data_IF_951873039717
#
_entry.id   IF_951873039717
#
_cell.length_a   1.000
_cell.length_b   1.000
_cell.length_c   1.000
_cell.angle_alpha   90.00
_cell.angle_beta   90.00
_cell.angle_gamma   90.00
#
_symmetry.space_group_name_H-M   'P 1'
#
loop_
_entity.id
_entity.type
_entity.pdbx_description
1 polymer ?
#
# COMPACT_ATOMS: atom_id res chain seq x y z
N UNK A 1 15.88 -109.81 5.45
CA UNK A 1 15.14 -109.09 4.30
C UNK A 1 14.24 -107.90 4.89
N UNK A 2 14.43 -106.49 5.25
CA UNK A 2 13.14 -105.94 5.84
C UNK A 2 12.65 -105.16 4.86
N UNK A 3 11.26 -104.68 4.36
CA UNK A 3 11.19 -103.26 4.06
C UNK A 3 11.15 -102.21 4.87
N UNK A 4 11.17 -101.09 3.99
CA UNK A 4 10.71 -99.77 4.93
C UNK A 4 10.14 -98.95 4.37
N UNK A 5 8.96 -98.66 5.72
CA UNK A 5 8.00 -98.15 5.66
C UNK A 5 7.94 -96.36 5.76
N UNK A 6 7.77 -95.89 4.79
CA UNK A 6 7.72 -94.44 5.01
C UNK A 6 7.12 -93.30 5.51
N UNK A 7 7.00 -92.80 6.78
CA UNK A 7 6.47 -91.88 7.30
C UNK A 7 6.39 -90.97 6.53
N UNK A 8 5.07 -90.44 5.99
CA UNK A 8 4.46 -89.38 5.96
C UNK A 8 3.92 -88.24 6.99
N UNK A 9 4.99 -87.21 7.02
CA UNK A 9 4.23 -86.28 8.44
C UNK A 9 3.83 -85.41 7.18
N UNK A 10 2.30 -84.62 7.35
CA UNK A 10 1.89 -84.05 7.40
C UNK A 10 1.96 -82.25 7.25
N UNK A 11 2.47 -81.48 6.41
CA UNK A 11 2.86 -80.26 6.25
C UNK A 11 1.40 -79.46 6.78
N UNK A 12 1.82 -78.48 7.85
CA UNK A 12 0.71 -77.79 8.15
C UNK A 12 0.77 -76.41 8.00
N UNK A 13 0.50 -75.98 6.46
CA UNK A 13 0.04 -74.73 5.92
C UNK A 13 -0.04 -73.34 7.21
N UNK A 14 0.87 -73.06 7.61
CA UNK A 14 0.21 -71.48 8.06
C UNK A 14 -0.36 -70.60 7.00
N UNK A 15 -1.43 -69.74 6.98
CA UNK A 15 -2.06 -69.00 6.47
C UNK A 15 -1.74 -67.36 7.16
N UNK A 16 -0.27 -66.73 6.93
CA UNK A 16 -0.71 -65.37 7.43
C UNK A 16 -1.50 -64.29 6.84
N UNK A 17 -2.68 -63.82 7.47
CA UNK A 17 -3.45 -63.15 7.51
C UNK A 17 -2.95 -61.50 7.49
N UNK A 18 -2.36 -61.06 6.24
CA UNK A 18 -1.63 -59.81 6.24
C UNK A 18 -2.70 -58.66 6.53
N UNK A 19 -3.50 -58.08 7.26
CA UNK A 19 -3.97 -57.04 7.46
C UNK A 19 -3.56 -55.65 7.03
N UNK A 20 -4.05 -55.42 5.80
CA UNK A 20 -3.45 -53.61 5.61
C UNK A 20 -4.05 -52.92 6.13
N UNK A 21 -3.59 -52.37 7.18
CA UNK A 21 -4.12 -51.03 7.27
C UNK A 21 -4.12 -49.57 6.38
N UNK A 22 -5.14 -49.61 6.32
CA UNK A 22 -5.46 -48.46 5.03
C UNK A 22 -5.36 -47.23 6.16
N UNK A 23 -4.32 -46.33 6.32
CA UNK A 23 -4.26 -45.24 6.97
C UNK A 23 -5.11 -44.09 6.03
N UNK A 24 -5.82 -43.30 6.20
CA UNK A 24 -6.43 -42.46 6.00
C UNK A 24 -5.34 -41.06 5.16
N UNK A 25 -4.66 -41.28 4.10
CA UNK A 25 -3.83 -39.89 3.92
C UNK A 25 -4.88 -39.30 3.72
N UNK A 26 -4.83 -37.94 4.50
CA UNK A 26 -5.59 -36.89 4.69
C UNK A 26 -4.71 -36.00 3.75
N UNK A 27 -5.40 -36.04 2.51
CA UNK A 27 -4.96 -34.89 1.56
C UNK A 27 -4.70 -33.58 2.12
N UNK A 28 -3.40 -32.95 2.66
CA UNK A 28 -2.97 -31.91 3.00
C UNK A 28 -3.65 -31.07 1.55
N UNK A 29 -4.34 -30.37 1.76
CA UNK A 29 -4.65 -28.89 1.01
C UNK A 29 -3.08 -28.15 0.96
N UNK A 30 -2.31 -28.47 -0.32
CA UNK A 30 -1.30 -27.57 -0.09
C UNK A 30 -1.98 -26.47 -0.30
N UNK A 31 -1.46 -25.06 0.52
CA UNK A 31 -2.32 -23.50 1.00
C UNK A 31 -1.61 -23.45 -0.82
N UNK A 32 -2.65 -22.83 -1.30
CA UNK A 32 -2.07 -22.28 -3.03
C UNK A 32 -1.26 -21.16 -2.54
N UNK A 33 -0.10 -21.14 -3.09
CA UNK A 33 0.84 -19.88 -3.12
C UNK A 33 0.43 -18.82 -2.74
N UNK A 34 0.47 -17.87 -2.56
CA UNK A 34 -0.33 -16.63 -2.49
C UNK A 34 0.25 -16.03 -3.63
N UNK A 35 -1.31 -15.57 -4.41
CA UNK A 35 -0.86 -15.36 -5.64
C UNK A 35 -0.21 -14.06 -5.91
N UNK A 36 1.03 -14.15 -6.45
CA UNK A 36 1.65 -13.02 -6.36
C UNK A 36 1.23 -11.61 -7.34
N UNK A 37 0.43 -11.39 -7.21
CA UNK A 37 -0.18 -10.15 -8.17
C UNK A 37 -0.45 -8.77 -7.44
N UNK A 38 0.05 -7.74 -7.87
CA UNK A 38 -0.49 -6.58 -7.81
C UNK A 38 -1.69 -6.51 -8.72
N UNK A 39 -2.90 -5.96 -7.99
CA UNK A 39 -4.67 -5.79 -8.87
C UNK A 39 -4.80 -7.05 -8.84
N UNK A 40 -4.15 -8.35 -8.25
CA UNK A 40 -5.18 -9.55 -8.20
C UNK A 40 -6.07 -9.36 -7.50
N UNK A 41 -7.36 -9.44 -8.16
CA UNK A 41 -8.71 -9.58 -7.18
C UNK A 41 -8.99 -10.98 -6.90
N UNK A 42 -8.66 -11.59 -7.03
CA UNK A 42 -8.54 -13.44 -6.38
C UNK A 42 -7.79 -13.16 -5.13
N UNK A 43 -6.39 -12.21 -4.80
CA UNK A 43 -6.39 -12.68 -3.85
C UNK A 43 -7.01 -12.59 -2.05
N UNK A 44 -6.54 -12.64 -1.36
CA UNK A 44 -7.25 -13.03 -0.11
C UNK A 44 -5.92 -12.65 1.01
N UNK A 45 -6.58 -11.94 1.67
CA UNK A 45 -5.62 -11.35 2.98
C UNK A 45 -5.49 -12.66 3.58
N UNK A 46 -4.12 -12.54 4.23
CA UNK A 46 -3.27 -13.55 5.15
C UNK A 46 -3.59 -13.37 6.40
N UNK A 47 -3.92 -14.54 7.54
CA UNK A 47 -3.63 -14.05 9.19
C UNK A 47 -2.39 -13.05 9.38
N UNK A 48 -1.08 -12.89 8.73
CA UNK A 48 -0.10 -11.95 8.89
C UNK A 48 -0.55 -10.72 8.47
N UNK A 49 -1.32 -10.45 7.31
CA UNK A 49 -1.03 -9.62 6.56
C UNK A 49 -2.97 -9.57 6.19
N UNK A 50 -3.94 -8.92 7.54
CA UNK A 50 -5.45 -9.17 7.42
C UNK A 50 -6.06 -8.35 6.72
N UNK A 51 -4.91 -7.28 6.11
CA UNK A 51 -5.67 -5.96 5.57
C UNK A 51 -4.99 -5.55 4.02
N UNK A 52 -5.87 -5.63 2.85
CA UNK A 52 -5.34 -5.21 1.57
C UNK A 52 -4.71 -3.48 1.75
N UNK A 53 -3.73 -3.67 0.73
CA UNK A 53 -3.23 -2.11 1.00
C UNK A 53 -3.75 -1.53 -0.55
N UNK A 54 -3.99 -0.62 -0.43
CA UNK A 54 -4.47 0.36 -1.55
C UNK A 54 -3.15 1.65 -1.76
N UNK A 55 -2.70 1.37 -2.92
CA UNK A 55 -1.80 2.25 -3.19
C UNK A 55 -2.51 3.25 -3.99
N UNK A 56 -2.51 5.11 -3.35
CA UNK A 56 -2.54 6.27 -4.37
C UNK A 56 -2.04 6.98 -4.52
N UNK A 57 -1.08 7.19 -5.95
CA UNK A 57 -0.35 7.88 -6.82
C UNK A 57 -0.42 9.42 -6.47
N UNK A 58 0.95 10.26 -7.13
CA UNK A 58 0.33 11.80 -7.46
C UNK A 58 0.05 11.94 -7.96
N UNK A 59 0.30 14.01 -8.13
CA UNK A 59 0.08 14.35 -9.31
C UNK A 59 1.13 13.94 -10.25
N UNK A 60 -0.07 14.12 -11.81
CA UNK A 60 0.36 13.74 -12.51
C UNK A 60 0.71 11.98 -12.95
N UNK A 61 1.13 11.21 -11.86
CA UNK A 61 0.92 9.86 -11.61
C UNK A 61 -0.09 9.08 -12.08
N UNK A 62 0.44 7.71 -12.09
CA UNK A 62 -0.68 6.14 -12.72
C UNK A 62 -0.83 5.25 -11.33
N UNK A 63 -1.68 4.62 -11.37
CA UNK A 63 -1.58 3.28 -10.89
C UNK A 63 -0.57 2.17 -10.92
N UNK A 64 0.46 2.44 -11.95
CA UNK A 64 1.67 1.70 -12.42
C UNK A 64 2.80 2.67 -12.15
N UNK A 65 2.98 3.40 -12.71
CA UNK A 65 4.26 4.03 -12.57
C UNK A 65 4.84 5.12 -11.05
N UNK A 66 3.82 5.15 -10.51
CA UNK A 66 4.24 5.42 -9.07
C UNK A 66 4.75 4.25 -8.32
N UNK A 67 4.19 2.97 -8.55
CA UNK A 67 4.64 2.10 -7.82
C UNK A 67 5.02 0.72 -8.11
N UNK A 68 5.87 0.99 -9.36
CA UNK A 68 7.00 0.01 -9.86
C UNK A 68 7.91 -0.78 -9.31
N UNK A 69 8.23 -0.01 -8.13
CA UNK A 69 9.11 -0.53 -7.09
C UNK A 69 8.78 -0.78 -5.81
N UNK A 70 7.54 0.05 -5.17
CA UNK A 70 7.04 -0.34 -4.05
C UNK A 70 5.72 -1.73 -4.07
N UNK A 71 5.02 -1.25 -4.84
CA UNK A 71 3.54 -3.28 -4.80
C UNK A 71 4.87 -3.80 -5.11
N UNK A 72 5.61 -4.57 -5.97
CA UNK A 72 6.38 -5.80 -5.79
C UNK A 72 6.96 -5.72 -4.45
N UNK A 73 7.46 -4.53 -4.02
CA UNK A 73 8.14 -5.07 -2.29
C UNK A 73 7.16 -5.04 -1.55
N UNK A 74 5.67 -4.58 -1.68
CA UNK A 74 4.34 -5.05 -0.53
C UNK A 74 4.32 -6.34 -1.00
N UNK A 75 4.16 -7.30 -2.27
CA UNK A 75 3.64 -8.26 -2.66
C UNK A 75 4.62 -8.80 -2.33
N UNK A 76 5.81 -9.24 -2.56
CA UNK A 76 6.90 -10.13 -2.09
C UNK A 76 6.60 -10.66 0.07
N UNK A 77 6.27 -9.50 0.33
CA UNK A 77 6.21 -9.33 1.77
C UNK A 77 4.61 -10.03 2.15
N UNK A 78 3.97 -10.50 0.94
CA UNK A 78 2.52 -11.20 1.45
C UNK A 78 1.60 -10.44 1.43
N UNK A 79 1.57 -8.90 1.45
CA UNK A 79 0.42 -8.27 1.16
C UNK A 79 -0.58 -8.60 -0.23
N UNK A 80 -2.01 -7.99 -0.31
CA UNK A 80 -2.78 -7.48 -1.00
C UNK A 80 -2.46 -6.56 -1.33
N UNK A 81 -1.94 -6.31 -2.74
CA UNK A 81 -1.87 -5.00 -3.39
C UNK A 81 -2.62 -4.40 -4.05
N UNK A 82 -3.42 -3.21 -3.80
CA UNK A 82 -4.13 -2.72 -4.90
C UNK A 82 -3.81 -1.77 -5.33
N UNK A 83 -3.77 -0.50 -6.57
CA UNK A 83 -3.74 0.70 -6.80
C UNK A 83 -4.73 1.11 -8.04
N UNK A 84 -5.15 2.49 -8.19
CA UNK A 84 -6.09 2.88 -8.75
C UNK A 84 -5.70 4.31 -9.53
N UNK A 85 -6.59 4.35 -10.68
CA UNK A 85 -6.32 5.71 -11.58
C UNK A 85 -7.34 6.49 -11.09
N UNK A 86 -7.21 7.94 -10.41
CA UNK A 86 -7.72 8.73 -10.18
C UNK A 86 -7.93 10.06 -10.68
N UNK A 87 -8.52 11.11 -10.90
CA UNK A 87 -8.51 12.58 -11.56
C UNK A 87 -8.39 12.71 -12.38
N UNK A 88 -8.38 11.93 -13.61
CA UNK A 88 -8.41 11.78 -14.85
C UNK A 88 -8.98 13.13 -15.69
N UNK A 89 -8.62 14.41 -16.66
CA UNK A 89 -8.96 14.90 -16.94
C UNK A 89 -9.82 14.38 -18.76
N UNK A 90 -10.70 14.67 -19.43
CA UNK A 90 -10.95 14.67 -20.55
C UNK A 90 -9.83 15.21 -21.63
N UNK A 91 -9.59 14.69 -22.81
CA UNK A 91 -8.85 15.05 -23.22
C UNK A 91 -6.96 14.96 -22.83
N UNK A 92 -6.91 14.66 -21.62
CA UNK A 92 -5.37 14.22 -20.98
C UNK A 92 -5.03 13.16 -20.65
N UNK A 93 -4.72 11.87 -21.66
CA UNK A 93 -5.16 10.69 -20.96
C UNK A 93 -3.68 10.19 -20.76
N UNK A 94 -2.77 10.88 -20.43
CA UNK A 94 -1.44 10.72 -20.02
C UNK A 94 -1.28 10.56 -18.43
N UNK A 95 -1.71 11.93 -17.77
CA UNK A 95 -2.00 12.33 -16.50
C UNK A 95 -3.13 12.05 -15.92
N UNK A 96 -2.74 12.23 -14.79
CA UNK A 96 -3.90 11.71 -13.55
C UNK A 96 -4.02 12.14 -12.60
N UNK A 97 -4.61 12.98 -11.65
CA UNK A 97 -4.59 13.07 -10.10
C UNK A 97 -4.95 15.10 -10.69
N UNK A 98 -5.88 15.28 -11.46
CA UNK A 98 -5.96 16.72 -12.45
C UNK A 98 -7.12 17.13 -12.07
N UNK A 99 -8.03 16.36 -11.88
CA UNK A 99 -9.73 16.42 -11.49
C UNK A 99 -9.65 17.19 -10.22
N UNK A 100 -10.78 17.70 -9.63
CA UNK A 100 -11.24 17.67 -8.06
C UNK A 100 -11.08 16.91 -7.37
N UNK A 101 -9.92 17.05 -6.79
CA UNK A 101 -9.82 16.66 -4.95
C UNK A 101 -10.80 16.06 -4.75
N UNK A 102 -11.96 16.96 -4.21
CA UNK A 102 -13.18 15.92 -3.83
C UNK A 102 -13.71 14.86 -4.45
N UNK A 103 -13.71 14.54 -5.79
CA UNK A 103 -14.58 14.18 -7.03
C UNK A 103 -13.49 12.87 -6.88
N UNK A 104 -11.82 13.09 -6.59
CA UNK A 104 -10.73 12.04 -6.76
C UNK A 104 -11.43 11.44 -5.44
N UNK A 105 -11.66 11.85 -4.37
CA UNK A 105 -11.61 11.18 -3.18
C UNK A 105 -12.62 10.45 -3.30
N UNK A 106 -13.82 10.59 -4.01
CA UNK A 106 -15.19 9.61 -4.27
C UNK A 106 -15.01 8.46 -4.94
N UNK A 107 -13.62 8.32 -6.07
CA UNK A 107 -13.23 7.72 -6.33
C UNK A 107 -12.49 6.68 -5.67
N UNK A 108 -11.42 6.87 -4.95
CA UNK A 108 -10.78 6.10 -4.12
C UNK A 108 -11.73 5.40 -3.37
N UNK A 109 -12.94 5.91 -3.04
CA UNK A 109 -13.87 5.50 -1.67
C UNK A 109 -14.68 4.35 -2.70
N UNK A 110 -15.23 4.55 -3.80
CA UNK A 110 -15.61 3.11 -4.71
C UNK A 110 -14.45 2.52 -4.90
N UNK A 111 -13.46 2.54 -4.93
CA UNK A 111 -12.33 1.45 -5.44
C UNK A 111 -11.86 1.06 -4.16
N UNK A 112 -12.03 1.39 -3.06
CA UNK A 112 -11.33 1.03 -1.48
C UNK A 112 -13.30 -0.34 -1.45
N UNK A 113 -13.98 0.29 -1.98
CA UNK A 113 -15.32 -0.79 -1.39
C UNK A 113 -15.19 -2.22 -2.39
N UNK A 114 -14.74 -1.71 -3.39
CA UNK A 114 -14.62 -2.95 -4.66
C UNK A 114 -13.18 -3.77 -3.96
N UNK A 115 -12.34 -3.31 -3.39
CA UNK A 115 -11.08 -4.16 -2.89
C UNK A 115 -11.34 -4.66 -1.55
N UNK A 116 -12.43 -4.08 -0.90
CA UNK A 116 -13.38 -4.75 0.59
C UNK A 116 -14.20 -6.22 0.09
N UNK A 117 -14.73 -5.64 -0.63
CA UNK A 117 -15.79 -6.47 -1.54
C UNK A 117 -15.20 -7.81 -2.47
N UNK A 118 -13.97 -8.08 -2.69
CA UNK A 118 -13.09 -8.78 -3.48
C UNK A 118 -12.21 -9.85 -2.50
N UNK A 119 -11.77 -9.01 -1.64
CA UNK A 119 -10.73 -9.67 -0.62
C UNK A 119 -11.43 -10.35 0.43
N UNK A 120 -12.99 -9.93 0.88
CA UNK A 120 -13.69 -10.22 2.05
C UNK A 120 -13.02 -9.49 3.73
N UNK A 121 -12.01 -8.54 3.39
CA UNK A 121 -12.00 -7.62 4.31
C UNK A 121 -12.54 -6.59 4.80
N UNK A 122 -12.90 -6.33 6.39
CA UNK A 122 -13.70 -5.46 7.14
C UNK A 122 -13.05 -4.54 6.90
N UNK A 123 -11.47 -4.00 6.50
CA UNK A 123 -10.81 -2.60 6.29
C UNK A 123 -9.50 -2.78 5.42
N UNK A 124 -9.09 -1.55 5.03
CA UNK A 124 -8.62 -1.70 4.55
C UNK A 124 -7.30 -0.36 4.78
N UNK A 125 -5.72 -0.80 4.36
CA UNK A 125 -4.95 -0.08 5.10
C UNK A 125 -4.33 1.03 3.50
N UNK A 126 -4.02 2.19 3.73
CA UNK A 126 -3.75 3.13 2.47
C UNK A 126 -2.32 3.81 2.50
N UNK A 127 -1.95 3.45 1.43
CA UNK A 127 -0.59 4.48 1.20
C UNK A 127 -0.08 5.13 0.02
N UNK A 128 -0.37 6.51 0.02
CA UNK A 128 0.02 7.87 -0.69
C UNK A 128 0.97 8.24 -1.21
N UNK A 129 1.30 8.35 -2.19
CA UNK A 129 2.84 9.39 -2.44
C UNK A 129 1.82 10.73 -3.15
N UNK A 130 2.79 12.27 -1.89
CA UNK A 130 2.05 13.24 -2.64
C UNK A 130 0.71 14.15 -2.49
N UNK A 131 -0.13 14.37 -3.36
CA UNK A 131 -1.56 14.34 -3.33
C UNK A 131 -2.18 13.52 -2.90
N UNK A 132 -1.76 12.03 -3.19
CA UNK A 132 -2.51 10.97 -3.13
C UNK A 132 -2.18 10.07 -1.87
N UNK A 133 -1.15 11.07 -0.71
CA UNK A 133 -1.23 10.74 0.80
C UNK A 133 -2.18 11.92 1.47
N UNK A 134 -2.55 13.20 0.97
CA UNK A 134 -3.05 14.15 1.25
C UNK A 134 -5.10 13.73 0.85
N UNK A 135 -5.13 13.53 -0.42
CA UNK A 135 -6.70 12.96 -0.98
C UNK A 135 -7.18 12.49 0.02
N UNK A 136 -6.57 11.01 0.47
CA UNK A 136 -7.48 9.93 1.33
C UNK A 136 -8.24 10.80 2.80
N UNK A 137 -7.66 11.79 3.44
CA UNK A 137 -7.70 12.61 4.42
C UNK A 137 -9.37 13.50 3.67
N UNK A 138 -9.53 13.81 2.92
CA UNK A 138 -10.88 14.20 2.32
C UNK A 138 -12.08 12.88 2.27
N UNK A 139 -11.30 11.90 1.89
CA UNK A 139 -12.30 10.33 2.25
C UNK A 139 -12.72 10.02 3.34
N UNK A 140 -11.79 10.45 4.17
CA UNK A 140 -11.72 9.57 5.96
C UNK A 140 -12.74 10.99 6.65
N UNK A 141 -12.84 12.25 6.35
CA UNK A 141 -13.11 13.53 6.45
C UNK A 141 -15.50 13.44 6.71
N UNK A 142 -14.84 13.32 4.95
CA UNK A 142 -16.71 13.56 4.68
C UNK A 142 -16.77 12.66 3.98
N UNK A 143 -16.38 11.64 3.27
CA UNK A 143 -17.24 10.33 2.61
C UNK A 143 -17.19 9.07 3.36
N UNK A 144 -16.92 9.10 4.76
CA UNK A 144 -17.40 7.50 5.70
C UNK A 144 -16.52 6.81 5.71
N UNK A 145 -15.13 6.96 5.13
CA UNK A 145 -14.04 6.43 4.79
C UNK A 145 -13.40 5.87 5.92
N UNK A 146 -13.79 6.48 7.32
CA UNK A 146 -13.18 6.14 8.42
C UNK A 146 -13.47 5.07 8.72
N UNK A 147 -14.52 4.31 8.62
CA UNK A 147 -14.83 3.20 9.11
C UNK A 147 -14.23 1.46 8.11
N UNK A 148 -13.92 2.02 7.11
CA UNK A 148 -13.55 1.36 6.27
C UNK A 148 -11.66 1.28 5.91
N UNK A 149 -11.20 2.34 6.66
CA UNK A 149 -9.96 2.22 6.42
C UNK A 149 -9.27 2.06 7.85
N UNK A 150 -8.00 1.17 8.32
CA UNK A 150 -7.33 1.43 9.25
C UNK A 150 -6.16 2.25 9.46
N UNK A 151 -5.67 2.44 8.31
CA UNK A 151 -4.30 3.55 8.43
C UNK A 151 -4.11 3.79 7.03
N UNK A 152 -3.34 5.77 7.23
CA UNK A 152 -3.14 5.66 6.03
C UNK A 152 -1.57 6.64 6.38
N UNK A 153 -1.07 5.67 5.71
CA UNK A 153 0.55 6.43 5.44
C UNK A 153 0.80 7.31 4.12
N UNK A 154 1.62 8.29 4.09
CA UNK A 154 1.58 9.83 3.53
C UNK A 154 3.03 9.47 3.18
N UNK A 155 3.80 8.99 1.78
CA UNK A 155 4.82 9.79 1.14
C UNK A 155 5.00 11.28 1.17
N UNK A 156 6.14 11.95 1.50
CA UNK A 156 5.70 12.92 1.37
C UNK A 156 4.15 13.91 0.98
N UNK A 157 3.40 13.50 1.51
CA UNK A 157 2.06 14.47 1.39
C UNK A 157 2.30 15.42 1.41
N UNK A 158 1.04 16.51 0.49
CA UNK A 158 0.89 17.81 0.67
C UNK A 158 -0.05 18.34 1.71
N UNK A 159 -0.42 17.84 2.96
CA UNK A 159 -1.31 18.13 3.68
C UNK A 159 -2.08 19.21 3.99
N UNK A 160 -1.22 20.67 4.24
CA UNK A 160 -1.14 21.56 4.49
C UNK A 160 -1.25 22.36 3.19
N UNK A 161 -1.25 21.76 1.84
CA UNK A 161 -0.95 22.49 0.56
C UNK A 161 0.62 22.62 0.02
N UNK A 162 0.66 22.96 -1.04
CA UNK A 162 2.11 23.45 -1.47
C UNK A 162 1.98 24.86 -2.43
N UNK A 163 3.14 25.12 -2.90
CA UNK A 163 2.91 26.82 -3.64
C UNK A 163 3.24 25.77 -5.20
N UNK A 164 2.36 26.84 -6.12
CA UNK A 164 2.92 26.82 -7.16
C UNK A 164 4.28 26.69 -8.13
N UNK A 165 5.04 27.37 -7.15
CA UNK A 165 6.73 27.14 -7.16
C UNK A 165 6.76 25.32 -7.23
N UNK A 166 6.49 25.16 -6.10
CA UNK A 166 6.63 23.75 -5.80
C UNK A 166 6.13 22.75 -6.75
N UNK A 167 5.16 23.21 -7.03
CA UNK A 167 4.25 22.33 -8.52
C UNK A 167 5.14 22.04 -9.80
N UNK A 168 5.61 23.17 -10.01
CA UNK A 168 6.86 23.42 -11.85
C UNK A 168 8.19 22.51 -11.11
N UNK A 169 8.57 21.94 -9.83
CA UNK A 169 9.43 21.17 -9.75
C UNK A 169 9.09 19.64 -10.01
N UNK A 170 7.89 19.59 -10.57
CA UNK A 170 7.51 18.24 -10.73
C UNK A 170 7.37 17.70 -12.50
N UNK A 171 7.92 18.91 -13.18
CA UNK A 171 7.85 19.52 -14.73
C UNK A 171 9.42 18.02 -15.31
N UNK A 172 10.27 17.97 -14.58
CA UNK A 172 11.43 17.37 -15.28
C UNK A 172 11.00 15.75 -15.15
N UNK A 173 10.23 15.63 -14.32
CA UNK A 173 9.73 14.42 -14.14
C UNK A 173 8.58 13.81 -15.00
N UNK A 174 7.56 14.83 -15.48
CA UNK A 174 6.77 14.65 -16.19
C UNK A 174 6.57 15.56 -17.46
N UNK A 175 7.44 15.19 -18.35
CA UNK A 175 7.55 15.79 -19.97
C UNK A 175 6.08 16.07 -20.49
N UNK A 176 5.68 17.31 -20.55
CA UNK A 176 4.68 17.43 -21.55
C UNK A 176 3.88 17.69 -20.48
N UNK A 177 3.77 18.47 -19.35
CA UNK A 177 2.35 18.56 -17.82
C UNK A 177 2.62 20.17 -18.03
N UNK A 178 4.23 20.60 -18.59
CA UNK A 178 3.76 22.70 -18.63
C UNK A 178 2.50 23.41 -18.82
N UNK A 179 2.01 22.86 -19.73
CA UNK A 179 0.92 23.55 -20.25
C UNK A 179 -0.70 23.04 -19.02
N UNK A 180 -0.44 21.99 -18.22
CA UNK A 180 -1.90 21.73 -17.12
C UNK A 180 -1.31 22.89 -15.90
N UNK A 181 -0.18 22.83 -15.44
CA UNK A 181 0.49 23.58 -14.90
C UNK A 181 0.15 25.02 -14.97
N UNK A 182 0.30 25.78 -15.82
CA UNK A 182 -0.18 26.81 -16.12
C UNK A 182 -1.41 27.23 -16.87
N UNK A 183 -2.48 25.98 -16.57
CA UNK A 183 -3.57 26.02 -17.03
C UNK A 183 -4.96 25.96 -15.83
N UNK A 184 -3.46 25.90 -14.18
CA UNK A 184 -4.04 25.64 -12.94
C UNK A 184 -5.48 24.70 -12.89
N UNK A 185 -4.90 23.24 -13.77
CA UNK A 185 -5.88 22.32 -13.51
C UNK A 185 -6.88 22.40 -12.02
N UNK A 186 -8.28 21.56 -11.92
CA UNK A 186 -8.56 21.59 -10.90
C UNK A 186 -7.56 21.12 -9.50
N UNK A 187 -7.46 19.84 -10.08
CA UNK A 187 -6.70 19.18 -8.60
C UNK A 187 -5.02 19.93 -8.46
N UNK A 188 -4.72 20.93 -9.60
CA UNK A 188 -3.32 21.24 -9.11
C UNK A 188 -3.58 22.87 -8.21
N UNK A 189 -4.95 23.36 -8.46
CA UNK A 189 -5.01 24.62 -7.86
C UNK A 189 -6.13 24.28 -6.29
N UNK A 190 -6.13 23.00 -6.21
CA UNK A 190 -6.72 22.38 -4.42
C UNK A 190 -5.80 22.19 -4.02
N UNK A 191 -4.34 21.74 -4.33
CA UNK A 191 -3.18 21.61 -3.58
C UNK A 191 -2.71 23.09 -3.29
N UNK A 192 -3.00 24.10 -3.90
CA UNK A 192 -2.21 25.49 -3.13
C UNK A 192 -2.34 25.74 -2.05
N UNK A 193 -1.55 25.95 -0.78
CA UNK A 193 -1.54 26.48 0.30
C UNK A 193 -2.56 27.57 0.32
N UNK A 194 -3.66 27.55 1.60
CA UNK A 194 -4.89 28.40 1.66
C UNK A 194 -5.91 28.30 0.42
N UNK A 195 -6.04 27.10 -0.80
CA UNK A 195 -6.77 27.31 -1.37
C UNK A 195 -8.50 26.42 -0.42
N UNK A 196 -9.28 27.03 -1.38
CA UNK A 196 -10.27 26.63 -0.61
C UNK A 196 -10.85 25.01 0.22
N UNK A 197 -10.25 24.45 -0.99
CA UNK A 197 -10.15 22.91 -0.66
C UNK A 197 -9.51 22.24 0.53
N UNK A 198 -7.58 23.06 0.74
CA UNK A 198 -7.08 22.78 1.86
C UNK A 198 -7.93 23.51 3.10
N UNK A 199 -8.26 24.95 2.77
CA UNK A 199 -9.31 25.72 4.49
C UNK A 199 -9.95 24.37 4.46
N UNK A 200 -10.63 23.58 4.04
CA UNK A 200 -11.87 22.59 4.21
C UNK A 200 -11.54 21.79 4.84
N UNK A 201 -10.03 21.30 3.66
CA UNK A 201 -9.73 19.82 4.72
C UNK A 201 -8.99 19.73 6.26
N UNK A 202 -8.49 21.36 6.60
CA UNK A 202 -7.92 20.95 7.27
C UNK A 202 -9.02 21.49 8.72
N UNK A 203 -9.89 22.11 8.45
CA UNK A 203 -11.00 22.77 9.19
C UNK A 203 -11.35 21.91 10.20
N UNK A 204 -10.99 21.38 11.55
CA UNK A 204 -11.64 20.56 12.49
C UNK A 204 -10.26 20.26 13.25
N UNK A 205 -9.53 20.16 12.72
CA UNK A 205 -8.49 19.21 12.67
C UNK A 205 -7.50 18.15 11.40
N UNK A 206 -6.55 17.83 11.88
CA UNK A 206 -5.66 16.81 10.67
C UNK A 206 -6.82 15.63 10.40
N UNK A 207 -7.21 14.74 11.41
CA UNK A 207 -7.33 13.39 11.85
C UNK A 207 -8.69 12.92 12.10
N UNK A 208 -8.98 11.74 12.22
CA UNK A 208 -10.26 11.31 12.65
C UNK A 208 -9.93 10.17 13.52
N UNK A 209 -10.48 9.97 13.95
CA UNK A 209 -11.23 9.10 15.22
C UNK A 209 -10.78 7.92 14.60
N UNK A 210 -10.11 6.57 15.12
CA UNK A 210 -9.85 5.29 14.68
C UNK A 210 -9.07 4.85 13.80
N UNK A 211 -8.35 5.44 12.70
CA UNK A 211 -7.83 5.76 11.63
C UNK A 211 -5.79 6.03 12.20
N UNK A 212 -5.36 5.61 11.57
CA UNK A 212 -3.90 5.69 12.34
C UNK A 212 -3.30 6.32 11.52
N UNK A 213 -2.81 7.25 11.51
CA UNK A 213 -1.52 8.42 10.54
C UNK A 213 -0.23 7.99 10.53
N UNK A 214 0.93 8.31 9.82
CA UNK A 214 1.64 7.69 9.21
C UNK A 214 2.15 8.87 8.20
N UNK A 215 3.12 9.81 8.54
CA UNK A 215 3.73 10.66 7.85
C UNK A 215 4.99 10.48 7.45
N UNK A 216 5.47 10.45 6.14
CA UNK A 216 7.27 10.22 6.08
C UNK A 216 7.50 11.16 5.06
N UNK A 217 8.16 11.95 5.50
CA UNK A 217 9.03 13.30 4.64
C UNK A 217 9.90 12.93 4.53
N UNK A 218 10.82 14.02 3.64
CA UNK A 218 12.25 14.56 3.29
C UNK A 218 12.64 16.06 3.62
N UNK A 219 13.75 16.03 4.50
CA UNK A 219 13.72 17.62 4.16
C UNK A 219 14.36 18.20 2.35
N UNK A 220 14.69 17.47 2.01
CA UNK A 220 14.97 17.81 0.46
C UNK A 220 13.89 17.79 -0.30
N UNK A 221 12.56 17.68 0.09
CA UNK A 221 11.68 17.88 -0.61
C UNK A 221 11.43 19.27 -1.26
N UNK A 222 11.48 19.20 -2.61
CA UNK A 222 11.01 20.34 -3.53
C UNK A 222 10.15 20.82 -3.98
N UNK A 223 9.03 19.69 -3.82
CA UNK A 223 7.72 19.99 -4.24
C UNK A 223 7.01 20.78 -2.88
N UNK A 224 6.52 19.82 -1.94
CA UNK A 224 6.09 20.14 -0.61
C UNK A 224 7.04 21.25 0.36
N UNK A 225 7.19 22.23 -0.09
CA UNK A 225 7.42 23.39 0.63
C UNK A 225 6.70 24.64 1.54
N UNK A 226 6.98 24.15 2.69
CA UNK A 226 8.45 23.33 3.46
C UNK A 226 7.80 22.45 3.67
N UNK A 227 9.06 21.32 3.91
CA UNK A 227 8.60 19.80 4.18
C UNK A 227 7.75 19.39 5.39
N UNK A 228 7.67 20.94 6.39
CA UNK A 228 6.93 20.26 7.34
C UNK A 228 5.54 20.40 7.58
N UNK A 229 5.05 21.44 6.21
CA UNK A 229 3.16 21.19 5.47
C UNK A 229 3.10 19.95 5.25
N UNK A 230 3.97 18.65 5.53
CA UNK A 230 3.54 17.51 4.66
C UNK A 230 3.02 16.89 6.36
N UNK A 231 3.73 17.12 7.47
CA UNK A 231 3.19 16.89 9.34
C UNK A 231 1.66 16.99 9.49
N UNK A 232 1.24 16.02 10.17
CA UNK A 232 -0.13 16.21 10.47
C UNK A 232 -0.58 16.43 12.31
N UNK A 233 -1.13 16.94 12.80
CA UNK A 233 -1.42 17.01 14.16
C UNK A 233 -2.43 15.96 14.65
N UNK A 234 -2.25 15.28 15.53
CA UNK A 234 -3.14 14.44 16.32
C UNK A 234 -2.78 13.76 17.27
N UNK A 235 -3.58 12.89 17.95
CA UNK A 235 -2.89 12.01 19.21
C UNK A 235 -2.54 10.57 18.36
N UNK A 236 -2.76 10.41 17.02
CA UNK A 236 -3.25 8.97 16.50
C UNK A 236 -1.96 9.48 15.20
N UNK A 237 -0.91 10.24 15.41
CA UNK A 237 -0.27 10.70 14.07
C UNK A 237 1.17 10.49 14.32
N UNK A 238 2.12 9.71 13.56
CA UNK A 238 3.26 9.83 13.84
C UNK A 238 4.10 9.99 12.53
N UNK A 239 4.87 11.73 12.70
CA UNK A 239 5.35 12.03 11.64
C UNK A 239 6.99 11.35 12.27
N UNK A 240 7.32 11.17 10.83
CA UNK A 240 8.88 10.75 10.02
C UNK A 240 9.56 11.60 9.00
N UNK A 241 10.89 12.23 9.94
CA UNK A 241 11.63 12.61 8.65
C UNK A 241 12.82 11.70 8.14
N UNK A 242 13.18 11.17 7.26
CA UNK A 242 14.22 10.65 7.17
C UNK A 242 15.13 10.21 7.56
N UNK A 243 15.54 11.99 7.67
CA UNK A 243 16.97 12.10 7.96
C UNK A 243 17.26 11.59 9.32
N UNK A 244 16.23 11.81 10.00
CA UNK A 244 16.41 11.41 11.29
C UNK A 244 16.55 9.72 11.50
N UNK A 245 16.18 8.90 10.70
CA UNK A 245 16.22 7.78 10.65
C UNK A 245 17.91 7.14 9.69
N UNK A 246 17.98 8.06 8.80
CA UNK A 246 19.36 7.92 7.81
C UNK A 246 19.50 9.63 7.66
N UNK A 247 20.87 10.00 8.04
CA UNK A 247 20.93 11.14 8.22
C UNK A 247 21.62 11.17 6.62
N UNK A 248 22.26 10.17 5.95
CA UNK A 248 22.76 9.81 4.43
C UNK A 248 21.45 9.95 3.23
N UNK A 249 20.28 9.84 3.78
CA UNK A 249 18.88 9.85 3.32
C UNK A 249 19.07 11.11 2.14
N UNK A 250 19.23 10.86 0.68
CA UNK A 250 18.94 12.38 0.07
C UNK A 250 17.99 12.10 -0.89
N UNK A 251 17.00 11.01 -0.82
CA UNK A 251 16.02 10.95 -1.40
C UNK A 251 14.76 12.42 -1.35
N UNK A 252 14.68 12.73 -2.35
CA UNK A 252 13.73 13.98 -2.93
C UNK A 252 12.19 13.58 -3.25
N UNK A 253 11.63 15.12 -3.70
CA UNK A 253 10.03 14.49 -3.51
C UNK A 253 9.61 12.98 -4.37
N UNK A 254 9.89 13.17 -5.56
CA UNK A 254 9.55 11.71 -6.68
C UNK A 254 10.09 10.49 -5.95
N UNK A 255 11.40 10.63 -5.24
CA UNK A 255 12.33 9.43 -5.22
C UNK A 255 11.57 8.98 -3.84
N UNK A 256 10.82 9.78 -3.10
CA UNK A 256 10.50 8.93 -1.45
C UNK A 256 9.64 7.89 -2.06
N UNK A 257 8.59 8.26 -3.32
CA UNK A 257 7.51 7.30 -3.26
C UNK A 257 7.96 6.19 -4.27
N UNK A 258 8.98 6.23 -5.39
CA UNK A 258 9.09 5.65 -6.28
C UNK A 258 10.54 4.61 -5.91
N UNK A 259 11.45 5.04 -5.14
CA UNK A 259 12.91 4.11 -5.18
C UNK A 259 13.46 4.15 -3.48
N UNK A 260 12.90 5.07 -2.99
CA UNK A 260 13.45 4.89 -1.49
C UNK A 260 12.92 3.75 -1.04
N UNK A 261 14.16 2.79 -0.20
CA UNK A 261 14.05 1.45 0.40
C UNK A 261 13.76 1.71 2.10
N UNK A 262 14.33 2.87 2.31
CA UNK A 262 14.40 3.50 3.87
C UNK A 262 12.68 3.67 4.01
N UNK A 263 12.25 4.95 3.44
CA UNK A 263 10.64 5.03 3.18
C UNK A 263 9.80 4.22 3.34
N UNK A 264 10.15 2.83 2.10
CA UNK A 264 9.79 1.66 2.42
C UNK A 264 9.16 1.10 3.00
N UNK A 265 10.73 0.48 3.74
CA UNK A 265 10.83 -0.05 4.91
C UNK A 265 9.97 0.59 6.35
N UNK A 266 10.00 1.77 6.55
CA UNK A 266 8.88 2.60 7.16
C UNK A 266 7.80 2.69 7.22
N UNK A 267 7.31 2.64 5.96
CA UNK A 267 5.79 2.39 5.63
C UNK A 267 5.63 0.77 5.72
N UNK A 268 5.88 0.12 5.47
CA UNK A 268 5.68 -1.68 6.02
C UNK A 268 5.88 -1.38 7.92
N UNK A 269 6.59 -0.87 8.29
CA UNK A 269 6.43 -0.69 9.99
C UNK A 269 5.02 -0.26 10.74
N UNK A 270 4.72 0.99 9.91
CA UNK A 270 3.46 1.71 10.04
C UNK A 270 1.92 0.57 9.59
N UNK A 271 2.06 0.11 8.27
CA UNK A 271 1.35 -1.07 8.11
C UNK A 271 1.43 -2.28 9.00
N UNK A 272 2.50 -3.18 9.26
CA UNK A 272 2.19 -3.63 10.79
C UNK A 272 2.92 -3.17 11.93
N UNK A 273 2.41 -2.75 12.75
CA UNK A 273 3.17 -1.75 13.75
C UNK A 273 3.63 -3.39 15.08
N UNK A 274 3.16 -4.28 14.66
CA UNK A 274 3.05 -5.50 15.97
C UNK A 274 4.29 -5.93 15.69
N UNK A 275 5.07 -5.95 14.54
CA UNK A 275 6.33 -6.38 14.24
C UNK A 275 7.41 -5.66 13.43
N UNK A 276 6.88 -4.64 13.79
CA UNK A 276 7.79 -3.23 13.58
C UNK A 276 9.31 -3.16 13.33
N UNK A 277 10.06 -3.02 12.77
CA UNK A 277 11.80 -3.32 12.88
C UNK A 277 12.53 -1.94 12.92
N UNK A 278 13.33 -1.79 13.38
CA UNK A 278 13.75 -0.35 13.49
C UNK A 278 14.98 0.22 12.34
N UNK A 279 14.25 0.88 11.70
CA UNK A 279 14.56 1.77 10.46
C UNK A 279 15.68 2.37 10.81
N UNK A 280 16.59 1.57 9.67
CA UNK A 280 18.13 2.76 9.32
C UNK A 280 18.92 2.62 7.97
N UNK A 281 19.94 3.54 7.16
CA UNK A 281 20.49 3.05 6.53
C UNK A 281 20.73 2.10 5.60
N UNK A 282 20.93 0.84 7.06
CA UNK A 282 20.97 -0.17 6.36
C UNK A 282 19.65 -0.90 6.03
N UNK A 283 18.65 -0.28 6.41
CA UNK A 283 16.93 -0.80 5.67
C UNK A 283 16.44 -0.54 4.23
N UNK A 284 18.11 -0.12 3.29
CA UNK A 284 17.87 -0.11 1.89
C UNK A 284 18.21 -1.72 1.60
N UNK A 285 18.57 -2.17 2.15
CA UNK A 285 18.72 -3.84 1.63
C UNK A 285 17.69 -4.70 1.71
N UNK A 286 16.80 -4.16 2.51
CA UNK A 286 15.92 -5.61 2.99
C UNK A 286 14.82 -5.60 1.82
#
# INVERSE_FOLDING_TARGET
MLPWRRLLRPLAVLTLAAAALVAPTGAAQAASAPSSGWNDWSCKPSAAHPRPVVLVHGTFGNSVDNWLGFAPYLVHRGYCVYSLDYGRLPGVPLFNGLGPIDGSAGQLGAFVDRVLASTGAPKADLVGHSQGGMMPRYYLKFLGGAAKVNALVGLAPDNHGTTLSGLTQLLPYFPGAADLISTATPGLADQIAGSAFQQKLNAGGDTVPGVSYTVIATKYDEVVTPYRSAFLDGANVRNVLLQDLCPLDLSEHVAIGLTDRIAWHEAVNALDPAHAERTTCASVFD
#
